data_IF_683139941960
#
_entry.id   IF_683139941960
#
_cell.length_a   1.000
_cell.length_b   1.000
_cell.length_c   1.000
_cell.angle_alpha   90.00
_cell.angle_beta   90.00
_cell.angle_gamma   90.00
#
_symmetry.space_group_name_H-M   'P 1'
#
loop_
_entity.id
_entity.type
_entity.pdbx_description
1 polymer ?
#
# COMPACT_ATOMS: atom_id res chain seq x y z
N UNK A 1 4.08 -6.58 19.99
CA UNK A 1 4.65 -6.28 19.95
C UNK A 1 4.20 -5.07 18.87
N UNK A 2 4.72 -3.65 18.59
CA UNK A 2 4.44 -3.08 17.42
C UNK A 2 5.99 -3.10 17.05
N UNK A 3 5.99 -3.51 15.39
CA UNK A 3 7.00 -3.80 14.35
C UNK A 3 7.43 -2.33 14.19
N UNK A 4 6.91 -1.29 13.64
CA UNK A 4 7.70 -0.32 13.58
C UNK A 4 6.78 1.28 14.46
N UNK A 5 7.35 2.56 14.62
CA UNK A 5 6.36 3.42 14.69
C UNK A 5 5.44 3.75 13.55
N UNK A 6 4.30 4.37 13.87
CA UNK A 6 3.73 4.22 12.61
C UNK A 6 2.58 5.64 13.11
N UNK A 7 1.50 5.93 12.08
CA UNK A 7 0.72 6.88 12.29
C UNK A 7 0.91 8.33 11.99
N UNK A 8 -0.07 9.57 12.30
CA UNK A 8 0.35 10.72 11.53
C UNK A 8 1.78 11.64 12.60
N UNK A 9 1.88 11.00 13.55
CA UNK A 9 3.01 11.62 14.86
C UNK A 9 3.84 11.38 14.06
N UNK A 10 4.35 10.20 13.37
CA UNK A 10 5.83 9.59 12.30
C UNK A 10 5.63 10.62 11.04
N UNK A 11 4.90 11.15 10.79
CA UNK A 11 4.98 11.53 9.10
C UNK A 11 3.87 10.74 8.80
N UNK A 12 3.15 9.81 8.76
CA UNK A 12 2.51 8.79 7.89
C UNK A 12 1.05 9.87 7.58
N UNK A 13 0.60 9.24 5.89
CA UNK A 13 0.06 9.85 5.66
C UNK A 13 -1.40 8.93 6.03
N UNK A 14 -2.49 9.12 5.36
CA UNK A 14 -3.65 8.68 6.40
C UNK A 14 -4.91 8.62 5.37
N UNK A 15 -5.08 6.89 5.09
CA UNK A 15 -6.33 7.04 3.92
C UNK A 15 -7.56 7.12 4.66
N UNK A 16 -8.51 7.39 3.61
CA UNK A 16 -10.02 7.80 3.72
C UNK A 16 -10.61 6.57 4.48
N UNK A 17 -11.48 7.38 5.55
CA UNK A 17 -12.36 6.12 6.33
C UNK A 17 -13.94 6.15 5.23
N UNK A 18 -13.50 5.02 4.91
CA UNK A 18 -14.93 4.22 3.56
C UNK A 18 -13.81 2.67 3.76
N UNK A 19 -14.98 2.32 2.97
CA UNK A 19 -14.95 0.25 2.86
C UNK A 19 -14.22 0.16 1.95
N UNK A 20 -14.04 0.64 0.60
CA UNK A 20 -13.34 0.36 -0.22
C UNK A 20 -12.84 1.94 -0.73
N UNK A 21 -11.64 1.86 0.11
CA UNK A 21 -10.88 3.37 0.19
C UNK A 21 -10.05 2.96 -0.88
N UNK A 22 -9.28 4.49 -1.10
CA UNK A 22 -7.87 4.59 -2.12
C UNK A 22 -7.52 5.70 -1.17
N UNK A 23 -6.17 6.03 -1.39
CA UNK A 23 -5.59 7.04 -1.46
C UNK A 23 -5.38 7.61 -2.52
N UNK A 24 -4.81 9.16 -2.81
CA UNK A 24 -4.53 9.90 -3.85
C UNK A 24 -3.63 9.23 -4.76
N UNK A 25 -3.45 9.97 -5.78
CA UNK A 25 -2.14 9.32 -6.67
C UNK A 25 -0.75 9.57 -5.82
N UNK A 26 0.05 8.76 -5.33
CA UNK A 26 1.22 8.98 -4.38
C UNK A 26 2.25 8.73 -5.53
N UNK A 27 3.32 9.87 -5.88
CA UNK A 27 4.54 9.96 -6.64
C UNK A 27 5.72 9.50 -5.84
N UNK A 28 6.17 8.67 -6.29
CA UNK A 28 7.20 7.60 -5.56
C UNK A 28 8.75 8.99 -6.16
N UNK A 29 9.56 8.93 -4.84
CA UNK A 29 10.75 9.93 -4.92
C UNK A 29 11.62 8.33 -5.46
N UNK A 30 11.42 7.52 -5.56
CA UNK A 30 12.43 6.70 -6.56
C UNK A 30 11.49 5.90 -7.10
N UNK A 31 11.71 5.80 -9.09
CA UNK A 31 10.99 5.16 -9.60
C UNK A 31 11.25 3.53 -9.24
N UNK A 32 9.24 2.84 -9.36
CA UNK A 32 9.55 1.51 -8.99
C UNK A 32 9.54 0.49 -10.16
N UNK A 33 10.86 -0.53 -10.66
CA UNK A 33 10.48 -1.70 -11.47
C UNK A 33 9.52 -2.43 -11.11
N UNK A 34 8.56 -2.95 -11.87
CA UNK A 34 7.88 -4.61 -11.81
C UNK A 34 7.45 -4.81 -13.15
N UNK A 35 7.45 -6.30 -13.08
CA UNK A 35 7.05 -6.92 -14.03
C UNK A 35 7.98 -6.62 -15.62
N UNK A 36 9.12 -5.91 -15.40
CA UNK A 36 9.67 -5.02 -16.65
C UNK A 36 8.93 -3.61 -17.08
N UNK A 37 8.20 -2.79 -16.11
CA UNK A 37 7.69 -1.59 -16.59
C UNK A 37 8.24 -0.99 -15.25
N UNK A 38 8.79 0.46 -15.18
CA UNK A 38 8.91 1.14 -14.22
C UNK A 38 7.63 2.15 -14.40
N UNK A 39 7.15 2.22 -13.33
CA UNK A 39 5.93 3.01 -12.84
C UNK A 39 6.80 4.29 -11.87
N UNK A 40 5.85 5.51 -11.63
CA UNK A 40 6.39 6.41 -10.90
C UNK A 40 5.31 7.12 -9.84
N UNK A 41 4.28 6.03 -9.97
CA UNK A 41 2.89 6.51 -8.90
C UNK A 41 2.20 5.23 -8.36
N UNK A 42 1.99 5.41 -7.55
CA UNK A 42 1.15 4.54 -6.54
C UNK A 42 -0.11 4.75 -5.87
N UNK A 43 -0.45 3.56 -5.77
CA UNK A 43 -2.34 3.88 -4.94
C UNK A 43 -2.06 2.91 -3.66
N UNK A 44 -2.38 3.50 -2.52
CA UNK A 44 -2.91 2.51 -1.05
C UNK A 44 -4.41 2.43 -1.38
N UNK A 45 -4.38 1.42 -1.56
CA UNK A 45 -5.98 0.45 -1.03
C UNK A 45 -6.34 -0.12 0.24
N UNK A 46 -7.58 0.45 1.07
CA UNK A 46 -8.08 0.58 2.70
C UNK A 46 -7.82 -1.60 2.36
N UNK A 47 -8.48 -2.37 1.39
CA UNK A 47 -7.75 -3.66 1.06
C UNK A 47 -6.35 -3.87 1.87
N UNK A 48 -5.21 -3.41 1.28
CA UNK A 48 -4.36 -3.47 2.19
C UNK A 48 -3.26 -3.94 0.54
N UNK A 49 -4.14 -3.26 -0.50
CA UNK A 49 -3.51 -3.66 -1.72
C UNK A 49 -2.62 -2.12 -1.67
N UNK A 50 -1.45 -2.72 -2.83
CA UNK A 50 -0.79 -1.25 -3.44
C UNK A 50 -0.66 -1.28 -5.28
N UNK A 51 -1.14 -0.51 -5.59
CA UNK A 51 -1.46 -0.96 -7.07
C UNK A 51 -1.05 0.17 -8.02
N UNK A 52 -0.47 0.12 -8.95
CA UNK A 52 0.25 1.09 -9.98
C UNK A 52 -0.60 2.05 -11.12
N UNK A 53 -0.04 3.53 -11.31
CA UNK A 53 -0.79 4.09 -12.27
C UNK A 53 -2.45 4.53 -12.47
N UNK A 54 -3.23 3.48 -11.92
CA UNK A 54 -4.63 3.32 -11.51
C UNK A 54 -4.86 3.15 -10.36
N UNK A 55 -5.66 3.52 -9.73
CA UNK A 55 -6.68 2.71 -7.67
C UNK A 55 -7.08 1.40 -8.75
N UNK A 56 -7.03 -0.12 -8.08
CA UNK A 56 -7.69 -1.03 -8.06
C UNK A 56 -9.04 -0.62 -7.18
N UNK A 57 -10.11 -1.37 -7.54
CA UNK A 57 -11.55 -1.01 -6.86
C UNK A 57 -11.93 -3.07 -6.82
N UNK A 58 -11.38 -3.90 -7.05
CA UNK A 58 -11.05 -4.73 -6.70
C UNK A 58 -11.43 -5.31 -4.78
N UNK A 59 -12.24 -5.73 -4.36
CA UNK A 59 -12.31 -6.08 -2.99
C UNK A 59 -12.18 -7.34 -2.85
N UNK A 60 -12.94 -8.62 -3.53
CA UNK A 60 -12.79 -9.73 -3.24
C UNK A 60 -11.19 -9.97 -3.56
N UNK A 61 -10.45 -10.98 -2.60
CA UNK A 61 -9.20 -12.12 -3.04
C UNK A 61 -9.33 -12.29 -4.40
N UNK A 62 -8.60 -12.00 -4.87
CA UNK A 62 -8.08 -13.63 -6.25
C UNK A 62 -7.38 -14.19 -6.01
N UNK A 63 -7.23 -15.43 -6.62
CA UNK A 63 -5.69 -15.91 -6.77
C UNK A 63 -4.86 -15.05 -8.22
N UNK A 64 -3.66 -14.94 -7.69
CA UNK A 64 -2.70 -14.63 -9.10
C UNK A 64 -2.32 -15.32 -9.92
N UNK A 65 -2.42 -15.16 -11.33
CA UNK A 65 -2.33 -13.83 -12.12
C UNK A 65 -3.83 -13.02 -12.19
N UNK A 66 -4.20 -12.36 -12.02
CA UNK A 66 -4.95 -11.60 -12.04
C UNK A 66 -5.99 -11.61 -13.57
N UNK A 67 -7.17 -11.76 -13.69
CA UNK A 67 -7.74 -11.89 -14.86
C UNK A 67 -8.14 -10.11 -15.60
N UNK A 68 -7.79 -9.42 -14.51
CA UNK A 68 -8.05 -8.53 -15.80
C UNK A 68 -6.18 -7.70 -15.96
N UNK A 69 -5.40 -8.67 -15.38
CA UNK A 69 -3.84 -8.23 -15.65
C UNK A 69 -3.50 -6.83 -14.89
N UNK A 70 -3.84 -6.20 -14.13
CA UNK A 70 -3.71 -4.84 -13.65
C UNK A 70 -2.31 -6.21 -12.61
N UNK A 71 -1.36 -5.34 -12.41
CA UNK A 71 -0.21 -5.22 -11.61
C UNK A 71 -0.18 -4.33 -10.31
N UNK A 72 -0.37 -5.28 -9.20
CA UNK A 72 -0.18 -5.03 -7.43
C UNK A 72 0.45 -5.62 -7.15
N UNK A 73 1.01 -5.44 -5.76
CA UNK A 73 1.48 -5.53 -4.39
C UNK A 73 0.40 -6.14 -3.42
N UNK A 74 0.50 -7.14 -2.84
CA UNK A 74 -0.77 -7.07 -1.61
C UNK A 74 0.14 -7.72 -0.35
N UNK A 75 0.78 -7.19 0.33
CA UNK A 75 1.30 -7.23 1.63
C UNK A 75 0.50 -7.53 2.51
N UNK A 76 -1.10 -7.30 2.73
CA UNK A 76 -2.19 -7.76 3.11
C UNK A 76 -3.42 -7.76 2.03
N UNK A 77 -4.19 -8.48 2.03
CA UNK A 77 -5.39 -8.63 1.02
C UNK A 77 -6.71 -9.07 2.15
N UNK A 78 -8.01 -8.45 2.14
CA UNK A 78 -8.79 -8.72 3.03
C UNK A 78 -9.98 -7.60 2.75
N UNK A 79 -11.16 -8.02 2.53
CA UNK A 79 -11.83 -7.15 2.36
C UNK A 79 -12.53 -6.58 4.03
N UNK A 80 -11.57 -5.52 4.03
CA UNK A 80 -11.42 -4.08 5.20
C UNK A 80 -12.44 -2.86 5.25
N UNK A 81 -13.66 -3.03 6.23
CA UNK A 81 -14.29 -1.64 6.20
C UNK A 81 -13.61 -0.92 8.12
N UNK A 82 -12.62 0.12 7.34
CA UNK A 82 -12.41 0.55 8.30
C UNK A 82 -12.88 1.79 9.09
N UNK A 83 -14.28 1.89 8.34
CA UNK A 83 -15.09 2.92 9.09
C UNK A 83 -15.64 2.48 9.87
N UNK A 84 -15.96 0.71 10.30
CA UNK A 84 -15.93 0.04 11.34
C UNK A 84 -15.10 0.14 12.27
N UNK A 85 -13.93 0.46 11.87
CA UNK A 85 -12.73 0.56 13.00
C UNK A 85 -11.36 0.57 12.68
N UNK A 86 -10.22 1.13 13.33
CA UNK A 86 -8.96 0.64 12.82
C UNK A 86 -8.95 2.18 11.94
N UNK A 87 -7.22 2.04 11.51
CA UNK A 87 -6.91 3.08 10.44
C UNK A 87 -5.70 2.56 9.54
N UNK A 88 -5.82 3.39 8.47
CA UNK A 88 -4.93 3.10 7.25
C UNK A 88 -3.92 3.78 6.97
N UNK A 89 -2.23 3.40 7.72
CA UNK A 89 -1.46 4.70 7.61
C UNK A 89 -0.53 3.97 6.47
N UNK A 90 -0.01 5.02 5.53
CA UNK A 90 1.36 4.62 4.85
C UNK A 90 2.45 5.64 4.63
N UNK A 91 3.61 5.44 4.35
CA UNK A 91 4.39 6.33 4.50
C UNK A 91 5.25 5.43 3.10
N UNK A 92 6.76 6.39 2.44
CA UNK A 92 7.48 6.24 1.63
C UNK A 92 8.98 6.59 2.25
N UNK A 93 9.44 5.78 2.84
CA UNK A 93 11.05 5.62 3.06
C UNK A 93 12.53 5.81 2.65
N UNK A 94 13.08 6.43 2.25
CA UNK A 94 14.96 6.10 1.73
C UNK A 94 15.74 6.49 3.30
N UNK A 95 14.98 5.95 4.42
CA UNK A 95 15.93 5.84 5.34
C UNK A 95 16.74 4.74 5.64
N UNK A 96 18.43 4.74 5.57
CA UNK A 96 18.95 3.74 5.50
C UNK A 96 18.71 2.45 6.85
N UNK A 97 18.74 3.46 8.15
CA UNK A 97 18.36 2.63 9.64
C UNK A 97 16.86 1.43 9.43
N UNK A 98 15.87 2.50 9.06
CA UNK A 98 14.71 1.74 9.24
C UNK A 98 14.45 0.84 7.88
N UNK A 99 14.95 1.23 6.28
CA UNK A 99 15.78 0.06 5.64
C UNK A 99 16.27 -1.21 5.91
N UNK A 100 17.13 -1.11 6.45
CA UNK A 100 18.22 -2.06 7.24
C UNK A 100 16.80 -2.77 8.60
N UNK A 101 16.70 -2.38 9.17
CA UNK A 101 15.41 -2.83 10.11
C UNK A 101 14.24 -3.76 9.34
N UNK A 102 13.79 -3.41 8.45
CA UNK A 102 12.93 -3.74 7.50
C UNK A 102 13.17 -5.21 6.91
N UNK A 103 14.79 -4.57 5.92
CA UNK A 103 15.69 -5.88 5.57
C UNK A 103 16.11 -7.25 6.62
N UNK A 104 15.53 -7.21 7.85
CA UNK A 104 16.16 -8.18 8.61
C UNK A 104 14.83 -9.06 9.59
N UNK A 105 13.66 -8.15 8.51
CA UNK A 105 12.55 -9.13 9.49
C UNK A 105 11.43 -9.75 8.37
N UNK A 106 12.03 -9.59 7.01
CA UNK A 106 11.32 -10.50 6.35
C UNK A 106 12.64 -11.78 5.80
#
# INVERSE_FOLDING_TARGET
SLLYPYGPQQGDETNPKHDDGTSEAIALSVPFTFYGKTYQTVFVNNNGVISFDEPVRQYTPDPFPLADGHPFVAPFWADVDNVLGGDIFYCQTTNPVLLQDISRDI
#
